data_IF_369652861029
#
_entry.id   IF_369652861029
#
_cell.length_a   1.000
_cell.length_b   1.000
_cell.length_c   1.000
_cell.angle_alpha   90.00
_cell.angle_beta   90.00
_cell.angle_gamma   90.00
#
_symmetry.space_group_name_H-M   'P 1'
#
loop_
_entity.id
_entity.type
_entity.pdbx_description
1 polymer ?
#
# COMPACT_ATOMS: atom_id res chain seq x y z
N UNK A 1 -24.69 5.46 -4.95
CA UNK A 1 -24.44 4.12 -5.04
C UNK A 1 -22.98 4.22 -5.10
N UNK A 2 -21.92 3.15 -4.11
CA UNK A 2 -20.73 2.85 -4.25
C UNK A 2 -19.91 2.02 -5.66
N UNK A 3 -19.97 2.59 -6.87
CA UNK A 3 -19.46 1.75 -7.86
C UNK A 3 -17.88 0.98 -7.65
N UNK A 4 -17.94 -0.16 -7.85
CA UNK A 4 -16.67 -0.77 -7.52
C UNK A 4 -15.78 -0.57 -8.53
N UNK A 5 -14.60 -0.91 -8.57
CA UNK A 5 -13.78 -1.07 -9.28
C UNK A 5 -13.78 -1.86 -10.66
N UNK A 6 -14.28 -2.76 -9.98
CA UNK A 6 -14.94 -3.93 -11.41
C UNK A 6 -15.85 -3.10 -12.38
N UNK A 7 -17.44 -2.22 -11.67
CA UNK A 7 -18.35 -1.68 -12.72
C UNK A 7 -17.58 -0.64 -13.31
N UNK A 8 -16.36 0.35 -12.15
CA UNK A 8 -15.93 1.19 -13.04
C UNK A 8 -15.04 1.12 -14.29
N UNK A 9 -14.27 -0.40 -14.06
CA UNK A 9 -13.61 -0.37 -15.26
C UNK A 9 -14.59 -0.91 -16.48
N UNK A 10 -15.50 -1.74 -16.51
CA UNK A 10 -16.25 -2.15 -17.44
C UNK A 10 -17.23 -0.90 -17.90
N UNK A 11 -17.72 -0.14 -17.44
CA UNK A 11 -18.50 1.47 -18.13
C UNK A 11 -17.08 1.92 -18.65
N UNK A 12 -15.43 1.43 -18.08
CA UNK A 12 -14.72 2.70 -19.78
C UNK A 12 -14.38 1.62 -20.65
N UNK A 13 -14.72 0.26 -20.76
CA UNK A 13 -14.58 -0.94 -21.62
C UNK A 13 -16.01 -0.53 -22.91
N UNK A 14 -16.82 -0.31 -21.72
CA UNK A 14 -17.97 -0.13 -22.68
C UNK A 14 -18.26 0.97 -23.81
N UNK A 15 -18.00 2.33 -22.79
CA UNK A 15 -17.52 3.74 -23.84
C UNK A 15 -16.52 3.91 -24.37
N UNK A 16 -15.12 2.87 -24.27
CA UNK A 16 -13.86 2.81 -25.25
C UNK A 16 -14.59 2.44 -26.59
N UNK A 17 -15.78 1.59 -26.61
CA UNK A 17 -16.06 0.74 -27.77
C UNK A 17 -16.81 1.51 -28.69
N UNK A 18 -17.40 2.91 -28.18
CA UNK A 18 -18.06 3.88 -29.00
C UNK A 18 -16.75 4.84 -29.44
N UNK A 19 -15.47 4.45 -28.63
CA UNK A 19 -14.51 5.53 -29.39
C UNK A 19 -13.49 5.07 -30.03
N UNK A 20 -12.85 5.44 -31.34
CA UNK A 20 -12.37 5.22 -32.27
C UNK A 20 -10.63 5.34 -31.99
N UNK A 21 -10.14 4.63 -30.49
CA UNK A 21 -8.45 4.63 -30.89
C UNK A 21 -7.45 4.06 -31.54
N UNK A 22 -6.83 4.22 -31.85
CA UNK A 22 -5.44 3.28 -32.59
C UNK A 22 -5.40 2.32 -31.54
N UNK A 23 -4.60 1.15 -31.73
CA UNK A 23 -4.55 -0.01 -31.18
C UNK A 23 -3.36 0.19 -30.48
N UNK A 24 -2.76 0.53 -30.83
CA UNK A 24 -1.35 0.54 -29.77
C UNK A 24 -1.49 2.22 -28.88
N UNK A 25 -2.59 2.28 -28.56
CA UNK A 25 -3.05 3.34 -27.86
C UNK A 25 -4.30 3.45 -26.71
N UNK A 26 -4.78 2.07 -27.13
CA UNK A 26 -6.00 1.61 -26.07
C UNK A 26 -5.37 1.14 -25.00
N UNK A 27 -4.64 0.66 -24.27
CA UNK A 27 -4.54 0.12 -23.18
C UNK A 27 -3.62 1.36 -22.25
N UNK A 28 -2.88 2.32 -22.89
CA UNK A 28 -2.74 3.53 -22.36
C UNK A 28 -4.00 4.59 -22.46
N UNK A 29 -4.69 4.53 -22.91
CA UNK A 29 -6.11 5.47 -22.53
C UNK A 29 -7.04 4.64 -21.51
N UNK A 30 -7.39 3.72 -21.62
CA UNK A 30 -7.66 2.89 -20.90
C UNK A 30 -7.18 3.18 -19.00
N UNK A 31 -5.87 3.08 -18.95
CA UNK A 31 -4.94 3.05 -17.96
C UNK A 31 -5.15 4.47 -17.28
N UNK A 32 -5.06 5.47 -17.85
CA UNK A 32 -4.99 6.87 -18.15
C UNK A 32 -6.52 7.70 -17.33
N UNK A 33 -7.65 7.01 -18.18
CA UNK A 33 -9.12 7.55 -17.93
C UNK A 33 -9.33 6.50 -16.48
N UNK A 34 -9.05 5.33 -15.95
CA UNK A 34 -9.13 4.67 -14.88
C UNK A 34 -8.38 5.50 -13.91
N UNK A 35 -7.53 5.26 -13.72
CA UNK A 35 -6.49 6.15 -12.65
C UNK A 35 -6.85 7.21 -12.53
N UNK A 36 -6.96 8.10 -13.42
CA UNK A 36 -7.38 9.27 -13.09
C UNK A 36 -8.86 9.56 -12.62
N UNK A 37 -9.61 8.91 -13.02
CA UNK A 37 -11.19 8.54 -11.75
C UNK A 37 -11.57 7.90 -11.34
N UNK A 38 -10.28 7.70 -10.82
CA UNK A 38 -10.27 6.61 -8.83
C UNK A 38 -10.77 7.68 -7.80
N UNK A 39 -11.88 7.39 -7.37
CA UNK A 39 -11.73 8.44 -5.94
C UNK A 39 -10.92 8.24 -4.74
N UNK A 40 -10.45 7.21 -4.78
CA UNK A 40 -9.29 6.98 -3.72
C UNK A 40 -8.00 7.57 -3.79
N UNK A 41 -7.59 8.60 -3.12
CA UNK A 41 -6.60 8.98 -3.63
C UNK A 41 -5.20 8.30 -3.34
N UNK A 42 -5.15 7.32 -2.28
CA UNK A 42 -4.01 6.42 -1.71
C UNK A 42 -3.99 4.98 -2.95
N UNK A 43 -4.78 4.76 -3.76
CA UNK A 43 -4.94 4.17 -4.75
C UNK A 43 -4.73 4.61 -6.03
N UNK A 44 -5.04 5.74 -6.23
CA UNK A 44 -4.09 6.34 -7.22
C UNK A 44 -2.59 6.77 -7.48
N UNK A 45 -2.63 7.58 -6.26
CA UNK A 45 -1.15 7.45 -5.99
C UNK A 45 -0.26 6.72 -6.51
N UNK A 46 -0.79 5.05 -5.74
CA UNK A 46 0.25 4.03 -5.94
C UNK A 46 0.47 3.51 -7.30
N UNK A 47 -0.89 3.74 -8.12
CA UNK A 47 -1.14 3.30 -9.52
C UNK A 47 0.21 4.18 -10.22
N UNK A 48 -0.13 5.71 -9.96
CA UNK A 48 0.77 6.51 -10.81
C UNK A 48 2.14 6.28 -10.48
N UNK A 49 2.42 5.49 -9.55
CA UNK A 49 3.95 5.03 -9.47
C UNK A 49 4.46 4.16 -9.81
N UNK A 50 3.95 3.36 -10.62
CA UNK A 50 3.75 2.15 -11.30
C UNK A 50 3.98 2.05 -12.97
N UNK A 51 4.86 1.98 -13.56
CA UNK A 51 4.99 1.51 -14.83
C UNK A 51 3.62 -0.17 -15.51
N UNK A 52 2.44 0.55 -15.77
CA UNK A 52 2.01 -0.56 -15.61
C UNK A 52 1.31 -0.62 -17.43
N UNK A 53 1.33 -2.04 -17.74
CA UNK A 53 1.51 -2.05 -19.39
C UNK A 53 0.23 -2.36 -19.92
N UNK A 54 -0.83 -3.23 -18.95
CA UNK A 54 -2.13 -3.72 -19.24
C UNK A 54 -3.27 -3.17 -18.58
N UNK A 55 -4.36 -2.82 -18.93
CA UNK A 55 -5.42 -2.57 -18.62
C UNK A 55 -5.63 -3.06 -17.01
N UNK A 56 -6.09 -4.90 -17.96
CA UNK A 56 -6.03 -5.62 -16.94
C UNK A 56 -4.92 -6.23 -15.42
N UNK A 57 -3.89 -5.76 -15.97
CA UNK A 57 -2.78 -5.35 -14.59
C UNK A 57 -3.67 -4.58 -13.56
N UNK A 58 -3.72 -3.13 -14.16
CA UNK A 58 -4.39 -2.03 -13.14
C UNK A 58 -5.20 -2.16 -12.62
N UNK A 59 -6.12 -2.71 -13.18
CA UNK A 59 -7.72 -3.54 -12.37
C UNK A 59 -7.23 -4.24 -11.09
N UNK A 60 -6.38 -4.87 -11.51
CA UNK A 60 -5.54 -6.12 -10.13
C UNK A 60 -5.25 -5.46 -9.62
N UNK A 61 -4.17 -4.80 -9.81
CA UNK A 61 -3.33 -4.09 -8.82
C UNK A 61 -4.23 -3.13 -7.84
N UNK A 62 -5.10 -2.15 -8.87
CA UNK A 62 -5.84 -1.78 -7.74
C UNK A 62 -6.56 -2.15 -6.49
N UNK A 63 -7.42 -3.28 -6.82
CA UNK A 63 -8.09 -4.26 -6.19
C UNK A 63 -7.27 -4.82 -5.41
N UNK A 64 -5.81 -5.01 -5.30
CA UNK A 64 -5.06 -5.41 -4.10
C UNK A 64 -4.62 -4.52 -3.25
N UNK A 65 -4.50 -3.35 -3.46
CA UNK A 65 -4.28 -1.98 -3.02
C UNK A 65 -5.64 -1.98 -2.21
N UNK A 66 -6.58 -1.66 -2.50
CA UNK A 66 -8.27 -0.86 -1.98
C UNK A 66 -8.02 -2.39 -1.03
N UNK A 67 -7.82 -3.87 -1.32
CA UNK A 67 -7.78 -4.51 0.03
C UNK A 67 -7.35 -4.79 0.95
N UNK A 68 -5.85 -4.17 0.90
CA UNK A 68 -4.97 -4.08 1.67
C UNK A 68 -5.49 -2.80 2.60
N UNK A 69 -5.73 -1.72 2.30
CA UNK A 69 -6.14 -0.74 2.43
C UNK A 69 -7.14 -0.96 3.99
N UNK A 70 -8.16 -1.38 3.08
CA UNK A 70 -9.68 -2.61 4.26
C UNK A 70 -8.91 -2.95 5.17
N UNK A 71 -8.17 -4.20 4.95
CA UNK A 71 -7.85 -5.31 5.84
C UNK A 71 -6.89 -4.27 7.18
N UNK A 72 -5.91 -3.47 6.89
CA UNK A 72 -5.18 -2.88 7.59
C UNK A 72 -5.37 -1.99 8.32
N UNK A 73 -6.90 -1.34 8.15
CA UNK A 73 -8.02 -0.24 8.79
C UNK A 73 -8.70 -1.20 9.75
N UNK A 74 -8.58 -2.33 9.76
CA UNK A 74 -9.68 -3.31 10.36
C UNK A 74 -8.56 -3.78 11.88
N UNK A 75 -7.15 -4.16 11.53
CA UNK A 75 -6.10 -4.49 12.04
C UNK A 75 -6.13 -3.11 13.31
N UNK A 76 -5.84 -2.03 12.64
CA UNK A 76 -6.15 -0.45 13.80
C UNK A 76 -6.83 -0.48 14.77
N UNK A 77 -8.11 -0.81 14.70
CA UNK A 77 -9.35 -1.36 15.53
C UNK A 77 -9.16 -2.82 16.92
N UNK A 78 -7.79 -3.05 17.12
CA UNK A 78 -7.42 -4.17 17.95
C UNK A 78 -6.48 -3.40 19.37
N UNK A 79 -7.61 -3.37 20.35
CA UNK A 79 -6.94 -2.77 21.59
C UNK A 79 -5.76 -2.92 21.69
N UNK A 80 -4.78 -2.48 22.16
CA UNK A 80 -3.21 -2.33 21.92
C UNK A 80 -2.96 -3.22 23.33
N UNK A 81 -4.17 -3.93 24.49
CA UNK A 81 -4.22 -5.04 25.35
C UNK A 81 -3.86 -6.18 24.87
N UNK A 82 -3.96 -6.97 23.58
CA UNK A 82 -3.65 -8.19 23.13
C UNK A 82 -2.23 -8.42 22.92
N UNK A 83 -1.47 -7.38 22.59
CA UNK A 83 0.10 -7.91 21.98
C UNK A 83 1.27 -7.92 23.40
N UNK A 84 0.61 -8.72 24.20
CA UNK A 84 1.46 -9.16 25.32
C UNK A 84 2.07 -10.77 24.46
N UNK A 85 3.17 -9.89 23.64
CA UNK A 85 4.40 -10.65 22.93
C UNK A 85 5.25 -11.21 24.32
N UNK A 86 5.36 -12.37 24.81
CA UNK A 86 5.70 -12.69 25.96
C UNK A 86 7.26 -11.89 25.98
N UNK A 87 7.51 -11.13 26.96
CA UNK A 87 9.07 -11.06 27.71
C UNK A 87 9.55 -12.39 28.09
N UNK A 88 10.34 -12.70 26.72
CA UNK A 88 11.58 -13.74 26.93
C UNK A 88 12.41 -13.43 27.82
N UNK A 89 12.28 -14.03 29.57
CA UNK A 89 12.84 -13.61 30.60
C UNK A 89 14.30 -14.64 30.32
N UNK A 90 15.51 -13.83 29.84
CA UNK A 90 16.58 -14.09 29.98
C UNK A 90 17.41 -13.80 31.62
N UNK A 91 17.16 -14.46 32.37
CA UNK A 91 18.11 -14.04 33.77
C UNK A 91 19.90 -14.31 33.46
N UNK A 92 19.57 -13.45 33.92
CA UNK A 92 21.56 -13.56 34.92
C UNK A 92 22.62 -13.68 33.82
N UNK A 93 23.50 -12.51 33.82
CA UNK A 93 24.45 -12.35 34.20
C UNK A 93 24.79 -11.43 35.21
N UNK A 94 24.73 -11.61 36.75
CA UNK A 94 25.33 -10.36 37.24
C UNK A 94 26.92 -10.18 37.57
N UNK A 95 27.38 -8.83 36.84
CA UNK A 95 28.48 -8.56 36.84
C UNK A 95 28.64 -7.06 37.50
N UNK A 96 29.07 -7.05 38.62
CA UNK A 96 30.31 -5.32 39.00
C UNK A 96 30.09 -4.72 38.32
N UNK A 97 29.64 -3.20 38.66
CA UNK A 97 30.20 -1.93 38.79
C UNK A 97 31.31 -1.63 38.47
N UNK A 98 31.34 -0.86 37.40
CA UNK A 98 32.34 0.47 36.70
C UNK A 98 31.95 1.08 36.27
N UNK A 99 31.91 2.57 36.17
CA UNK A 99 31.20 3.82 35.75
C UNK A 99 31.97 3.13 33.91
N UNK A 100 30.63 3.25 32.65
CA UNK A 100 31.16 3.79 32.05
C UNK A 100 30.75 4.69 31.05
N UNK A 101 30.77 5.86 30.32
CA UNK A 101 29.94 6.69 29.92
C UNK A 101 28.86 6.54 28.52
N UNK A 102 27.87 6.58 28.86
CA UNK A 102 26.78 6.21 27.45
C UNK A 102 27.55 6.62 26.31
N UNK A 103 27.54 5.84 25.18
CA UNK A 103 27.59 6.23 23.95
C UNK A 103 26.20 6.35 23.14
N UNK A 104 26.38 6.95 22.22
CA UNK A 104 25.10 7.36 21.28
C UNK A 104 25.11 6.02 20.44
N UNK A 105 23.81 5.54 20.66
CA UNK A 105 23.49 4.41 19.25
C UNK A 105 23.28 4.80 17.95
N UNK A 106 23.00 5.77 17.78
CA UNK A 106 23.19 6.70 16.46
C UNK A 106 24.63 6.84 15.57
N UNK A 107 25.65 7.01 16.42
CA UNK A 107 26.69 7.67 15.99
C UNK A 107 27.91 7.18 16.24
N UNK A 108 27.61 6.29 17.09
CA UNK A 108 28.87 5.28 17.89
C UNK A 108 30.28 6.50 18.51
N UNK A 109 30.20 7.58 18.86
CA UNK A 109 31.05 8.16 19.26
C UNK A 109 31.34 8.50 21.04
N UNK A 110 32.18 8.70 20.75
CA UNK A 110 32.21 8.88 22.88
C UNK A 110 33.48 10.32 22.73
N UNK A 111 32.88 11.07 23.71
CA UNK A 111 33.92 12.13 24.30
C UNK A 111 34.81 11.19 25.53
#
# INVERSE_FOLDING_TARGET
SSQTLTDFANDLRDKSTTCKFPSNFYEEALITAFVGGLHNDHVRKHLMQRNLQTFEETINTAKTIESILIEGSKIKNIPSDELNLNKITQHRKQHTNRYQKPICFSCGSTD
#
